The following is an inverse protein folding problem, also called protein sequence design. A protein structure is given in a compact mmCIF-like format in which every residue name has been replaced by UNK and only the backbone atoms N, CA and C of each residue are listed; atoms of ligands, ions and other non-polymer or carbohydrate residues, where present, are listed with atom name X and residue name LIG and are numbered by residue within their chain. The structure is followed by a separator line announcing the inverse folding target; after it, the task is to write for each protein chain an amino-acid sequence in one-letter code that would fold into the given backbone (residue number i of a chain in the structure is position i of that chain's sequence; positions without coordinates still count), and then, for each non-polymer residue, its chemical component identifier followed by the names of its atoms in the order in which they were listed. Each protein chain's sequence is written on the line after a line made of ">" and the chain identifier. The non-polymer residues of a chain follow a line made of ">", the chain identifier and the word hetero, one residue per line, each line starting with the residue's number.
data_IF_549707799768
#
_entry.id   IF_549707799768
#
_cell.length_a   1.000
_cell.length_b   1.000
_cell.length_c   1.000
_cell.angle_alpha   90.00
_cell.angle_beta   90.00
_cell.angle_gamma   90.00
#
_symmetry.space_group_name_H-M   'P 1'
#
loop_
_entity.id
_entity.type
_entity.pdbx_description
1 polymer ?
#
# COMPACT_ATOMS: atom_id res chain seq x y z
N UNK A 1 -8.99 -24.42 11.29
CA UNK A 1 -7.90 -24.28 11.10
C UNK A 1 -7.62 -22.51 11.67
N UNK A 2 -6.85 -22.21 12.36
CA UNK A 2 -6.36 -20.56 12.64
C UNK A 2 -6.17 -19.94 11.27
N UNK A 3 -7.37 -18.77 11.18
CA UNK A 3 -6.50 -17.99 9.57
C UNK A 3 -4.84 -17.23 10.11
N UNK A 4 -4.00 -17.59 9.65
CA UNK A 4 -2.90 -17.17 9.81
C UNK A 4 -2.38 -15.90 8.21
N UNK A 5 -3.17 -16.08 7.75
CA UNK A 5 -3.37 -15.58 6.10
C UNK A 5 -3.24 -14.22 6.05
N UNK A 6 -2.74 -13.55 6.07
CA UNK A 6 -3.34 -11.69 5.46
C UNK A 6 -3.50 -11.22 4.11
N UNK A 7 -4.95 -11.59 4.25
CA UNK A 7 -5.72 -11.31 3.06
C UNK A 7 -4.69 -9.33 2.40
N UNK A 8 -4.55 -9.10 1.32
CA UNK A 8 -4.60 -7.53 0.83
C UNK A 8 -5.01 -7.73 -0.13
N UNK A 9 -5.87 -6.62 -0.44
CA UNK A 9 -7.10 -6.22 -1.58
C UNK A 9 -6.35 -4.64 -1.74
N UNK A 10 -6.54 -5.11 -3.53
CA UNK A 10 -5.96 -4.17 -4.65
C UNK A 10 -7.30 -4.03 -5.50
N UNK A 11 -8.18 -3.04 -5.11
CA UNK A 11 -9.23 -2.93 -6.12
C UNK A 11 -8.93 -2.18 -7.22
N UNK A 12 -7.78 -1.67 -7.48
CA UNK A 12 -7.32 -1.02 -8.70
C UNK A 12 -5.91 -1.17 -9.33
N UNK A 13 -5.90 -2.15 -9.47
CA UNK A 13 -4.33 -3.27 -9.23
C UNK A 13 -3.80 -2.41 -11.07
N UNK A 14 -2.60 -2.14 -10.85
CA UNK A 14 -1.89 -1.78 -11.94
C UNK A 14 -1.21 -1.90 -12.53
N UNK A 15 -0.89 -2.99 -14.23
CA UNK A 15 0.84 -3.15 -13.95
C UNK A 15 1.91 -1.83 -14.36
N UNK A 16 2.46 -1.63 -14.33
CA UNK A 16 4.08 -1.11 -13.95
C UNK A 16 4.39 -1.84 -15.43
N UNK A 17 4.92 -0.66 -16.24
CA UNK A 17 6.08 -0.74 -17.24
C UNK A 17 6.96 0.18 -17.57
N UNK A 18 8.00 -0.12 -16.96
CA UNK A 18 9.82 0.60 -16.68
C UNK A 18 9.60 0.27 -18.15
N UNK A 19 10.61 2.00 -18.55
CA UNK A 19 11.49 1.20 -19.85
C UNK A 19 13.00 2.93 -19.83
N UNK A 20 14.13 2.30 -19.84
CA UNK A 20 14.98 2.91 -20.23
C UNK A 20 14.82 3.61 -21.56
N UNK A 21 15.44 4.84 -21.41
CA UNK A 21 15.39 5.95 -22.57
C UNK A 21 17.05 5.88 -23.11
N UNK A 22 16.81 5.82 -24.37
CA UNK A 22 18.17 6.28 -25.14
C UNK A 22 18.46 7.43 -25.20
N UNK A 23 19.75 7.97 -25.80
CA UNK A 23 19.96 9.25 -26.48
C UNK A 23 18.97 10.07 -28.03
N UNK A 24 18.05 10.81 -27.23
CA UNK A 24 17.54 11.08 -28.77
C UNK A 24 18.75 11.17 -29.90
N UNK A 25 18.39 10.60 -31.06
CA UNK A 25 19.01 11.25 -32.14
C UNK A 25 17.85 11.19 -33.17
N UNK A 26 17.84 12.30 -33.81
CA UNK A 26 16.75 13.00 -34.83
C UNK A 26 15.67 13.13 -33.60
N UNK A 27 14.64 12.96 -34.72
CA UNK A 27 13.23 13.20 -33.61
C UNK A 27 12.60 11.67 -32.88
N UNK A 28 13.46 10.86 -33.34
CA UNK A 28 12.90 9.44 -32.72
C UNK A 28 14.03 9.31 -31.12
N UNK A 29 13.34 9.17 -30.05
CA UNK A 29 14.31 8.75 -28.44
C UNK A 29 13.94 7.03 -28.38
N UNK A 30 15.10 6.17 -28.74
CA UNK A 30 14.93 4.93 -28.48
C UNK A 30 14.67 4.21 -26.91
N UNK A 31 13.88 3.42 -27.26
CA UNK A 31 13.16 2.98 -25.72
C UNK A 31 14.26 1.61 -25.56
N UNK A 32 14.43 0.63 -24.39
CA UNK A 32 14.47 -0.47 -24.17
C UNK A 32 13.63 -1.40 -24.25
N UNK A 33 13.60 -2.63 -23.79
CA UNK A 33 12.38 -3.89 -23.67
C UNK A 33 11.79 -3.45 -22.17
N UNK A 34 10.34 -3.42 -22.51
CA UNK A 34 10.00 -2.93 -21.30
C UNK A 34 10.34 -4.10 -19.58
N UNK A 35 10.31 -3.11 -19.09
CA UNK A 35 10.14 -4.00 -17.55
C UNK A 35 9.07 -4.11 -17.26
N UNK A 36 8.39 -5.58 -17.18
CA UNK A 36 6.88 -5.59 -16.42
C UNK A 36 6.87 -5.76 -14.73
N UNK A 37 6.36 -4.85 -13.68
CA UNK A 37 5.91 -5.20 -12.53
C UNK A 37 4.59 -4.73 -12.25
N UNK A 38 3.98 -6.17 -11.25
CA UNK A 38 2.86 -5.54 -10.53
C UNK A 38 2.73 -4.82 -9.30
N UNK A 39 1.94 -3.84 -9.48
CA UNK A 39 1.84 -2.27 -8.62
C UNK A 39 0.20 -2.46 -8.22
N UNK A 40 0.15 -1.39 -7.12
CA UNK A 40 -0.26 -1.33 -6.13
C UNK A 40 -0.30 -1.21 -5.19
N UNK A 41 -0.53 -0.30 -3.72
CA UNK A 41 -0.37 -0.26 -2.36
C UNK A 41 -0.46 -1.74 -2.02
N UNK A 42 -1.65 -2.30 -2.04
CA UNK A 42 -1.90 -3.83 -1.40
C UNK A 42 -1.44 -4.65 -2.44
N UNK A 43 -0.80 -4.49 -3.54
CA UNK A 43 0.39 -5.63 -3.94
C UNK A 43 1.48 -5.12 -3.82
N UNK A 44 1.88 -3.88 -3.20
CA UNK A 44 3.22 -3.33 -2.47
C UNK A 44 3.39 -3.97 -1.24
N UNK A 45 2.34 -3.91 -0.10
CA UNK A 45 2.29 -4.47 0.93
C UNK A 45 1.92 -5.68 0.90
N UNK A 46 1.52 -6.93 -0.19
CA UNK A 46 1.29 -7.90 -0.16
C UNK A 46 3.12 -9.13 -0.06
N UNK A 47 3.78 -8.45 -1.35
CA UNK A 47 5.42 -8.20 -1.52
C UNK A 47 6.31 -8.11 0.00
N UNK A 48 5.90 -7.16 0.18
CA UNK A 48 6.75 -6.74 1.32
C UNK A 48 6.46 -7.27 2.79
N UNK A 49 5.11 -8.07 3.17
CA UNK A 49 4.89 -9.08 4.13
C UNK A 49 5.70 -10.34 3.50
N UNK A 50 5.02 -10.54 2.61
CA UNK A 50 5.37 -12.09 1.83
C UNK A 50 7.30 -12.04 1.74
N UNK A 51 7.88 -11.06 1.88
CA UNK A 51 9.22 -10.91 2.00
C UNK A 51 10.03 -11.41 3.60
N UNK A 52 8.99 -10.56 4.47
CA UNK A 52 9.42 -10.85 5.66
C UNK A 52 8.63 -12.48 6.58
N UNK A 53 8.62 -13.47 5.33
CA UNK A 53 7.93 -14.66 5.89
C UNK A 53 6.66 -14.75 6.42
N UNK A 54 5.35 -13.39 6.23
CA UNK A 54 4.10 -13.79 6.47
C UNK A 54 2.95 -14.53 5.55
N UNK A 55 2.70 -15.39 5.93
CA UNK A 55 1.27 -15.98 5.32
C UNK A 55 0.65 -14.45 4.49
N UNK A 56 0.76 -14.63 3.43
CA UNK A 56 -0.28 -13.14 2.69
C UNK A 56 -0.89 -13.93 1.17
N UNK A 57 -1.96 -13.46 0.83
CA UNK A 57 -2.97 -13.64 -0.19
C UNK A 57 -2.98 -12.45 -1.08
N UNK A 58 -2.56 -12.05 -2.08
CA UNK A 58 -3.15 -10.72 -2.70
C UNK A 58 -4.62 -10.97 -3.72
N UNK A 59 -5.10 -10.06 -2.98
CA UNK A 59 -6.75 -10.36 -3.75
C UNK A 59 -6.72 -8.73 -4.31
N UNK A 60 -8.02 -8.66 -5.21
CA UNK A 60 -8.66 -7.16 -5.98
C UNK A 60 -9.38 -7.84 -6.89
N UNK A 61 -9.19 -7.01 -8.16
CA UNK A 61 -9.53 -7.07 -9.38
C UNK A 61 -8.74 -7.35 -10.59
N UNK A 62 -8.46 -7.47 -11.39
CA UNK A 62 -7.88 -7.75 -12.36
C UNK A 62 -8.14 -8.23 -14.02
N UNK A 63 -8.15 -7.31 -14.86
CA UNK A 63 -8.53 -8.15 -16.10
C UNK A 63 -7.98 -7.86 -17.10
N UNK A 64 -7.75 -8.30 -18.50
CA UNK A 64 -7.02 -8.21 -19.54
C UNK A 64 -5.90 -9.07 -19.73
N UNK A 65 -4.43 -8.55 -20.51
CA UNK A 65 -3.25 -8.74 -20.93
C UNK A 65 -2.89 -8.18 -19.65
N UNK A 66 -2.85 -6.87 -19.60
CA UNK A 66 -2.27 -6.41 -18.19
C UNK A 66 -2.70 -7.39 -16.42
N UNK A 67 -3.65 -7.60 -16.20
CA UNK A 67 -4.05 -8.49 -15.50
C UNK A 67 -3.35 -9.50 -15.11
N UNK A 68 -3.49 -10.39 -16.38
CA UNK A 68 -2.63 -11.62 -16.48
C UNK A 68 -1.03 -11.46 -15.72
N UNK A 69 -0.77 -10.58 -16.54
CA UNK A 69 1.04 -10.12 -16.40
C UNK A 69 0.87 -9.96 -14.68
N UNK A 70 0.34 -8.87 -14.07
CA UNK A 70 0.13 -8.94 -12.86
C UNK A 70 -0.06 -9.82 -11.94
N UNK A 71 -0.66 -10.96 -12.73
CA UNK A 71 -1.24 -12.38 -11.26
C UNK A 71 0.28 -13.02 -12.16
N UNK A 72 0.42 -12.99 -13.10
CA UNK A 72 2.28 -13.68 -13.26
C UNK A 72 3.23 -13.43 -12.64
N UNK A 73 3.26 -11.77 -12.55
CA UNK A 73 4.68 -11.04 -11.85
C UNK A 73 4.34 -11.40 -10.12
N UNK A 74 3.04 -11.30 -9.72
CA UNK A 74 3.14 -12.04 -8.24
C UNK A 74 3.67 -13.67 -8.34
N UNK A 75 2.92 -14.12 -8.73
CA UNK A 75 3.27 -15.79 -8.84
C UNK A 75 4.76 -16.19 -9.13
N UNK A 76 5.93 -15.48 -9.90
CA UNK A 76 7.25 -15.51 -9.68
C UNK A 76 7.61 -14.79 -8.53
N UNK A 77 7.28 -14.07 -7.60
CA UNK A 77 7.75 -13.75 -6.53
C UNK A 77 7.35 -14.65 -5.38
N UNK A 78 6.65 -15.64 -5.72
CA UNK A 78 5.94 -16.35 -4.83
C UNK A 78 4.99 -16.18 -3.60
N UNK A 79 4.16 -15.08 -4.54
CA UNK A 79 3.27 -14.16 -3.83
C UNK A 79 1.62 -14.93 -3.99
N UNK A 80 0.96 -15.63 -3.30
CA UNK A 80 -0.26 -16.41 -3.85
C UNK A 80 -1.45 -15.08 -4.11
N UNK A 81 -2.39 -15.50 -5.16
CA UNK A 81 -3.09 -14.28 -5.52
C UNK A 81 -4.56 -15.55 -5.34
N UNK A 82 -5.68 -14.22 -5.10
CA UNK A 82 -6.68 -14.64 -5.37
C UNK A 82 -7.57 -13.22 -6.07
N UNK A 83 -7.21 -12.69 -7.27
CA UNK A 83 -8.00 -11.91 -7.97
C UNK A 83 -9.24 -12.21 -8.36
N UNK A 84 -10.01 -11.47 -8.50
CA UNK A 84 -11.65 -11.65 -9.41
C UNK A 84 -10.93 -11.23 -10.52
N UNK A 85 -11.12 -11.74 -12.02
CA UNK A 85 -11.38 -11.32 -13.41
C UNK A 85 -12.63 -10.95 -13.30
N UNK A 86 -12.05 -9.37 -14.25
CA UNK A 86 -12.83 -8.34 -14.72
C UNK A 86 -12.91 -8.41 -16.29
N UNK A 87 -13.77 -8.51 -17.00
CA UNK A 87 -13.48 -7.70 -18.29
C UNK A 87 -12.75 -6.52 -18.88
N UNK A 88 -12.76 -5.92 -18.21
CA UNK A 88 -12.02 -4.24 -18.44
C UNK A 88 -10.73 -4.39 -17.89
N UNK A 89 -9.61 -4.08 -19.28
CA UNK A 89 -8.06 -4.06 -19.16
C UNK A 89 -7.48 -3.41 -17.88
N UNK A 90 -6.91 -4.09 -16.86
CA UNK A 90 -6.37 -3.73 -15.85
C UNK A 90 -5.03 -2.34 -16.00
N UNK A 91 -5.25 -1.23 -16.02
CA UNK A 91 -4.32 -0.13 -15.71
C UNK A 91 -2.74 -0.08 -15.80
N UNK A 92 -1.99 0.77 -16.98
CA UNK A 92 -0.98 0.59 -16.81
C UNK A 92 -0.32 2.20 -16.18
N UNK A 93 0.62 1.94 -15.56
CA UNK A 93 1.81 2.91 -15.07
C UNK A 93 2.88 2.74 -15.50
N UNK A 94 2.86 3.92 -16.44
CA UNK A 94 4.12 3.87 -17.29
C UNK A 94 5.53 4.50 -16.57
N UNK A 95 6.80 4.38 -16.86
CA UNK A 95 7.86 5.13 -16.14
C UNK A 95 8.72 5.22 -17.34
N UNK A 96 9.13 6.28 -17.81
CA UNK A 96 10.15 6.79 -18.93
C UNK A 96 11.86 7.09 -18.13
N UNK A 97 12.76 6.22 -17.40
CA UNK A 97 14.47 7.04 -16.96
C UNK A 97 15.03 7.29 -18.05
N UNK A 98 15.48 8.38 -17.56
CA UNK A 98 16.35 8.94 -18.29
C UNK A 98 17.66 8.50 -18.58
N UNK A 99 18.29 8.47 -19.67
CA UNK A 99 19.89 7.50 -19.81
C UNK A 99 21.42 8.00 -18.68
N UNK A 100 20.70 9.67 -18.40
CA UNK A 100 21.42 10.18 -17.55
C UNK A 100 21.45 9.76 -16.03
N UNK A 101 22.61 8.90 -15.32
CA UNK A 101 21.97 8.88 -14.05
C UNK A 101 21.45 9.99 -13.08
N UNK A 102 20.49 10.04 -12.14
CA UNK A 102 20.00 10.81 -11.64
C UNK A 102 18.92 12.03 -12.44
N UNK A 103 18.97 11.93 -13.51
CA UNK A 103 17.87 12.29 -14.80
C UNK A 103 16.73 12.37 -14.25
N UNK A 104 15.75 13.04 -14.33
CA UNK A 104 14.05 13.48 -14.55
C UNK A 104 13.76 11.83 -15.20
N UNK A 105 12.60 11.20 -14.04
CA UNK A 105 11.70 10.18 -15.11
C UNK A 105 10.45 10.76 -15.32
N UNK A 106 9.89 10.69 -16.67
CA UNK A 106 8.32 10.50 -17.14
C UNK A 106 7.78 9.46 -16.51
N UNK A 107 6.64 9.85 -15.66
CA UNK A 107 5.73 9.07 -15.22
C UNK A 107 3.68 9.42 -16.13
N UNK A 108 3.79 8.45 -16.51
CA UNK A 108 1.92 8.10 -16.59
C UNK A 108 1.24 7.15 -16.22
N UNK A 109 0.32 7.66 -15.68
CA UNK A 109 -1.37 6.39 -14.96
C UNK A 109 -2.31 6.80 -16.22
N UNK A 110 -2.56 5.34 -16.25
CA UNK A 110 -3.68 4.91 -17.11
C UNK A 110 -5.11 5.19 -15.90
N UNK A 111 -6.25 5.49 -16.45
CA UNK A 111 -7.72 5.59 -15.42
C UNK A 111 -7.63 4.21 -15.13
N UNK A 112 -8.53 3.50 -14.01
CA UNK A 112 -8.93 2.52 -14.00
C UNK A 112 -9.89 1.95 -15.10
N UNK A 113 -10.37 0.77 -15.18
CA UNK A 113 -11.20 0.00 -15.92
C UNK A 113 -12.50 0.43 -14.65
N UNK A 114 -13.52 0.25 -15.77
CA UNK A 114 -15.00 0.65 -15.34
C UNK A 114 -15.37 -0.86 -14.84
N UNK A 115 -15.93 -0.86 -13.80
CA UNK A 115 -16.55 -2.09 -12.87
C UNK A 115 -18.06 -1.89 -12.95
N UNK A 116 -18.45 -3.35 -13.17
CA UNK A 116 -19.76 -3.53 -13.50
C UNK A 116 -20.32 -3.97 -11.81
N UNK A 117 -21.54 -3.69 -11.91
CA UNK A 117 -22.60 -4.10 -10.62
C UNK A 117 -21.81 -5.88 -10.70
N UNK A 118 -22.12 -6.50 -11.84
CA UNK A 118 -21.94 -7.89 -12.00
C UNK A 118 -20.61 -7.85 -11.52
N UNK A 119 -19.59 -7.68 -11.44
CA UNK A 119 -18.16 -8.03 -11.28
C UNK A 119 -17.65 -6.99 -9.69
N UNK A 120 -18.51 -5.99 -9.24
CA UNK A 120 -18.32 -6.08 -8.25
C UNK A 120 -19.02 -7.17 -6.79
N UNK A 121 -20.27 -7.62 -7.73
CA UNK A 121 -21.00 -8.81 -7.07
C UNK A 121 -20.17 -10.11 -6.79
N UNK A 122 -19.53 -10.53 -7.51
CA UNK A 122 -18.33 -11.28 -7.67
C UNK A 122 -17.31 -10.84 -7.28
N UNK A 123 -16.86 -10.02 -6.91
CA UNK A 123 -15.47 -9.92 -5.80
C UNK A 123 -16.02 -10.04 -4.61
N UNK A 124 -17.32 -9.26 -3.94
CA UNK A 124 -17.62 -9.39 -2.62
C UNK A 124 -18.20 -10.80 -2.27
N UNK A 125 -18.47 -11.55 -3.20
CA UNK A 125 -18.81 -12.85 -3.27
C UNK A 125 -17.48 -13.71 -2.78
N UNK A 126 -16.36 -13.46 -3.24
CA UNK A 126 -15.03 -14.27 -3.36
C UNK A 126 -14.32 -13.33 -2.17
N UNK A 127 -14.64 -12.37 -2.22
CA UNK A 127 -14.11 -11.66 -0.50
C UNK A 127 -14.27 -12.36 0.36
N UNK A 128 -15.53 -12.73 0.94
CA UNK A 128 -16.26 -13.05 1.98
C UNK A 128 -15.82 -14.77 2.28
N UNK A 129 -15.98 -15.01 1.02
CA UNK A 129 -14.97 -16.79 1.01
C UNK A 129 -13.30 -16.55 1.75
N UNK A 130 -12.86 -15.29 1.21
CA UNK A 130 -11.09 -15.42 1.73
C UNK A 130 -11.50 -14.94 3.42
N UNK A 131 -12.06 -14.07 3.79
CA UNK A 131 -12.35 -13.97 5.47
C UNK A 131 -12.08 -15.52 6.43
N UNK A 132 -12.78 -16.54 5.71
CA UNK A 132 -12.86 -17.46 6.44
C UNK A 132 -11.36 -18.14 6.80
N UNK A 133 -10.66 -17.39 6.21
CA UNK A 133 -9.02 -18.14 6.46
C UNK A 133 -8.16 -16.93 6.69
N UNK A 134 -8.81 -15.85 6.79
CA UNK A 134 -8.04 -14.40 7.37
C UNK A 134 -7.64 -14.31 8.65
N UNK A 135 -6.39 -13.71 9.15
CA UNK A 135 -5.98 -13.75 10.27
C UNK A 135 -6.27 -11.98 9.97
N UNK A 136 -5.84 -11.35 9.12
CA UNK A 136 -6.05 -9.43 9.26
C UNK A 136 -6.53 -9.49 7.40
N UNK A 137 -7.52 -8.76 7.02
CA UNK A 137 -7.25 -7.71 5.77
C UNK A 137 -6.54 -6.46 5.68
N UNK A 138 -6.09 -6.04 5.04
CA UNK A 138 -5.77 -4.79 4.16
C UNK A 138 -6.09 -4.61 3.14
N UNK A 139 -7.48 -3.11 3.08
CA UNK A 139 -7.54 -2.43 1.78
C UNK A 139 -7.07 -1.44 1.63
N UNK A 140 -6.01 -1.35 0.21
CA UNK A 140 -5.39 -0.44 0.13
C UNK A 140 -5.82 0.19 -1.17
N UNK A 141 -5.62 1.51 -1.29
CA UNK A 141 -5.74 2.01 -2.54
C UNK A 141 -6.60 3.12 -2.89
N UNK A 142 -7.34 3.41 -4.65
CA UNK A 142 -8.07 3.97 -4.84
C UNK A 142 -9.04 3.31 -5.12
N UNK A 143 -10.48 3.63 -5.18
CA UNK A 143 -11.52 2.52 -6.36
C UNK A 143 -11.16 2.63 -7.48
N UNK A 144 -11.21 1.84 -8.56
CA UNK A 144 -11.44 2.04 -9.91
C UNK A 144 -12.93 2.73 -10.20
N UNK A 145 -13.35 3.46 -11.44
CA UNK A 145 -14.49 3.89 -12.37
C UNK A 145 -15.48 2.64 -11.62
N UNK A 146 -17.00 3.22 -11.71
CA UNK A 146 -17.82 2.53 -11.88
C UNK A 146 -18.26 1.68 -10.17
N UNK A 147 -17.53 1.58 -9.22
CA UNK A 147 -17.46 1.25 -8.04
C UNK A 147 -17.90 2.12 -7.15
N UNK A 148 -19.17 2.26 -6.02
CA UNK A 148 -19.67 3.10 -5.10
C UNK A 148 -18.36 4.03 -3.92
N UNK A 149 -18.52 4.96 -3.53
CA UNK A 149 -17.48 5.46 -2.78
C UNK A 149 -17.13 4.51 -1.62
N UNK A 150 -18.94 4.04 -1.35
CA UNK A 150 -18.74 3.28 -0.11
C UNK A 150 -18.81 2.08 0.15
N UNK A 151 -17.90 1.49 -1.03
CA UNK A 151 -17.36 0.17 -1.56
C UNK A 151 -16.18 -0.07 -0.62
N UNK A 152 -15.16 0.47 -0.10
CA UNK A 152 -14.51 -0.14 1.35
C UNK A 152 -15.40 -0.03 2.62
N UNK A 153 -16.50 1.02 2.92
CA UNK A 153 -17.14 0.55 3.69
C UNK A 153 -17.62 -0.71 3.96
N UNK A 154 -18.58 -0.84 3.00
CA UNK A 154 -19.04 -2.46 2.89
C UNK A 154 -17.98 -3.53 2.90
N UNK A 155 -17.11 -3.25 2.21
CA UNK A 155 -15.87 -4.46 3.19
C UNK A 155 -15.32 -4.63 4.41
N UNK A 156 -15.17 -3.17 4.93
CA UNK A 156 -14.98 -3.69 6.22
C UNK A 156 -16.20 -4.32 7.33
N UNK A 157 -17.62 -3.71 6.70
CA UNK A 157 -18.48 -4.43 7.40
C UNK A 157 -18.36 -5.94 7.27
N UNK A 158 -18.19 -6.20 5.67
CA UNK A 158 -18.00 -7.85 6.05
C UNK A 158 -17.07 -8.43 6.76
N UNK A 159 -15.59 -7.60 6.85
CA UNK A 159 -14.59 -8.20 7.39
C UNK A 159 -15.40 -8.09 9.44
N UNK A 160 -15.72 -7.24 9.40
CA UNK A 160 -16.25 -7.25 11.32
C UNK A 160 -17.51 -8.72 11.65
N UNK A 161 -18.38 -8.53 10.43
CA UNK A 161 -18.90 -9.57 10.82
C UNK A 161 -18.18 -10.88 10.51
N UNK A 162 -17.27 -11.51 9.93
CA UNK A 162 -16.58 -12.50 10.07
C UNK A 162 -15.26 -12.30 11.54
N UNK A 163 -15.61 -11.19 12.10
CA UNK A 163 -14.97 -11.16 13.40
C UNK A 163 -13.51 -11.11 12.88
N UNK A 164 -12.82 -10.64 11.29
CA UNK A 164 -11.36 -10.44 11.19
C UNK A 164 -11.44 -9.09 11.12
N UNK A 165 -9.78 -8.65 11.14
CA UNK A 165 -9.66 -7.24 12.10
C UNK A 165 -9.05 -6.72 10.31
N UNK A 166 -9.53 -4.92 10.63
CA UNK A 166 -9.11 -4.43 9.07
C UNK A 166 -8.15 -3.48 9.35
N UNK A 167 -7.06 -3.20 8.20
CA UNK A 167 -5.93 -2.19 8.12
C UNK A 167 -7.00 -1.68 6.82
N UNK A 168 -7.25 -0.03 6.74
CA UNK A 168 -7.95 0.63 5.71
C UNK A 168 -6.56 1.67 5.62
N UNK A 169 -6.27 1.52 3.97
CA UNK A 169 -4.83 2.39 3.48
C UNK A 169 -5.95 3.11 2.41
N UNK A 170 -7.07 4.20 2.53
CA UNK A 170 -7.40 4.78 1.54
C UNK A 170 -7.55 6.47 1.71
N UNK A 171 -7.96 7.01 0.74
CA UNK A 171 -7.95 8.85 1.13
C UNK A 171 -9.35 9.29 0.52
N UNK A 172 -9.27 10.43 0.86
CA UNK A 172 -10.61 11.62 -0.04
C UNK A 172 -11.91 10.76 0.10
N UNK A 173 -12.97 10.86 -0.65
CA UNK A 173 -14.28 10.29 -0.23
C UNK A 173 -14.26 8.65 0.18
N UNK A 174 -13.43 7.89 -0.48
CA UNK A 174 -13.42 6.76 -0.05
C UNK A 174 -13.36 6.34 1.19
N UNK A 175 -12.45 7.15 2.11
CA UNK A 175 -11.94 7.23 3.41
C UNK A 175 -13.42 7.69 4.40
N UNK A 176 -13.95 9.04 3.85
CA UNK A 176 -14.71 9.52 4.53
C UNK A 176 -15.78 8.54 4.66
N UNK A 177 -16.28 7.64 3.52
CA UNK A 177 -17.59 6.51 4.09
C UNK A 177 -17.48 5.80 4.64
N UNK A 178 -15.70 5.34 4.23
CA UNK A 178 -15.58 3.85 5.20
C UNK A 178 -14.86 4.10 6.66
N UNK A 179 -14.43 5.13 7.11
CA UNK A 179 -13.98 4.96 8.43
C UNK A 179 -15.01 5.11 9.67
N UNK A 180 -16.68 5.54 8.79
CA UNK A 180 -17.91 4.80 9.83
C UNK A 180 -18.38 3.88 10.10
N UNK A 181 -17.48 2.50 9.50
CA UNK A 181 -17.53 1.52 9.08
C UNK A 181 -16.70 0.96 10.51
N UNK A 182 -16.13 1.38 10.91
CA UNK A 182 -15.21 0.89 12.11
C UNK A 182 -14.12 0.10 11.80
N UNK A 183 -13.05 0.55 11.09
CA UNK A 183 -11.92 -0.28 10.71
C UNK A 183 -11.04 -0.16 12.10
N UNK A 184 -10.24 -1.16 12.62
CA UNK A 184 -8.97 -1.25 13.49
C UNK A 184 -8.12 -0.60 13.32
N UNK A 185 -7.66 0.07 12.13
CA UNK A 185 -7.06 0.93 11.68
C UNK A 185 -6.45 1.64 10.17
N UNK A 186 -6.74 2.74 10.32
CA UNK A 186 -7.00 3.79 8.99
C UNK A 186 -5.22 4.68 9.43
N UNK A 187 -4.70 4.13 8.29
CA UNK A 187 -3.58 4.77 7.18
C UNK A 187 -4.11 5.54 6.43
N UNK A 188 -3.45 6.82 6.54
CA UNK A 188 -3.50 8.16 5.79
C UNK A 188 -2.25 9.54 6.11
N UNK A 189 -2.79 9.85 5.10
CA UNK A 189 -1.99 11.34 4.21
C UNK A 189 -2.11 12.70 5.01
N UNK A 190 -1.27 13.72 5.32
CA UNK A 190 -1.72 14.63 6.05
C UNK A 190 -1.55 15.45 5.04
N UNK A 191 -2.99 15.75 4.16
CA UNK A 191 -2.65 16.92 3.22
C UNK A 191 -3.50 17.96 3.32
N UNK A 192 -3.14 19.32 3.11
CA UNK A 192 -3.22 20.14 3.59
C UNK A 192 -5.15 21.09 2.47
N UNK A 193 -5.17 20.13 1.89
CA UNK A 193 -6.08 19.94 0.90
C UNK A 193 -7.57 19.36 1.87
N UNK A 194 -7.02 18.31 2.66
CA UNK A 194 -8.01 17.44 3.15
C UNK A 194 -8.75 17.90 5.00
N UNK A 195 -7.83 19.15 5.23
CA UNK A 195 -8.15 19.46 6.24
C UNK A 195 -9.76 19.85 6.80
N UNK A 196 -10.69 19.63 6.06
CA UNK A 196 -12.45 19.09 5.89
C UNK A 196 -12.75 18.05 6.13
N UNK A 197 -11.59 16.85 5.88
CA UNK A 197 -12.46 15.16 6.01
C UNK A 197 -11.40 14.50 7.15
N UNK A 198 -10.73 15.04 8.25
CA UNK A 198 -9.85 14.05 9.07
C UNK A 198 -8.47 14.15 8.71
N UNK A 199 -8.12 15.09 8.07
CA UNK A 199 -6.73 15.18 8.53
C UNK A 199 -5.75 15.10 9.50
N UNK A 200 -6.91 14.81 10.75
CA UNK A 200 -6.02 14.72 12.52
C UNK A 200 -6.62 13.05 12.69
N UNK A 201 -5.73 12.34 12.96
CA UNK A 201 -6.20 11.26 13.41
C UNK A 201 -7.09 11.15 14.95
N UNK A 202 -7.77 12.15 15.62
CA UNK A 202 -8.41 12.38 15.97
C UNK A 202 -9.75 12.83 15.60
N UNK A 203 -9.99 13.00 14.34
CA UNK A 203 -10.73 12.84 13.92
C UNK A 203 -11.23 11.66 12.95
N UNK A 204 -10.40 11.05 12.80
CA UNK A 204 -11.07 9.74 11.99
C UNK A 204 -11.17 9.05 13.43
N UNK A 205 -10.33 8.90 14.78
CA UNK A 205 -10.71 8.19 15.73
C UNK A 205 -12.56 8.78 15.65
N UNK A 206 -12.49 9.79 16.34
CA UNK A 206 -14.25 10.44 16.47
C UNK A 206 -15.09 9.80 15.23
N UNK A 207 -14.68 9.24 13.91
CA UNK A 207 -15.64 8.70 13.17
C UNK A 207 -15.96 7.62 12.86
N UNK A 208 -15.40 7.12 13.81
CA UNK A 208 -15.24 5.28 14.40
C UNK A 208 -13.83 4.65 14.13
N UNK A 209 -13.24 4.93 13.55
CA UNK A 209 -11.72 4.10 13.75
C UNK A 209 -11.04 3.89 14.96
N UNK A 210 -10.94 2.62 15.21
CA UNK A 210 -9.74 2.43 16.37
C UNK A 210 -8.65 2.58 16.65
N UNK A 211 -7.85 3.11 16.01
CA UNK A 211 -6.58 3.40 15.81
C UNK A 211 -6.66 4.13 14.30
N UNK A 212 -5.58 5.13 14.15
CA UNK A 212 -5.25 5.98 13.07
C UNK A 212 -3.81 6.60 12.87
N UNK A 213 -3.38 5.97 11.82
CA UNK A 213 -1.27 6.26 11.49
C UNK A 213 -1.38 7.79 10.67
N UNK A 214 -0.83 8.56 10.60
CA UNK A 214 -1.06 9.99 10.03
C UNK A 214 0.38 10.06 9.14
N UNK A 215 0.37 9.84 8.13
CA UNK A 215 1.68 9.98 7.18
C UNK A 215 1.64 11.66 6.98
N UNK A 216 2.96 12.31 7.90
CA UNK A 216 2.78 13.65 7.78
C UNK A 216 4.22 14.34 7.31
N UNK A 217 5.00 14.89 6.39
CA UNK A 217 6.43 15.71 6.51
C UNK A 217 7.98 15.00 7.17
N UNK A 218 7.68 13.31 6.69
CA UNK A 218 8.51 12.15 7.05
C UNK A 218 8.38 12.06 8.44
N UNK A 219 7.65 12.24 9.41
CA UNK A 219 6.58 11.77 10.19
C UNK A 219 5.94 10.66 10.28
N UNK A 220 5.03 10.25 11.55
CA UNK A 220 4.08 9.51 11.66
C UNK A 220 3.36 9.56 12.76
N UNK A 221 2.40 10.30 12.98
CA UNK A 221 1.68 10.34 14.22
C UNK A 221 0.52 9.36 14.08
N UNK A 222 0.42 8.51 15.24
CA UNK A 222 -0.08 7.45 16.03
C UNK A 222 -1.28 7.95 16.98
N UNK A 223 -2.70 7.81 16.52
CA UNK A 223 -3.84 8.14 17.75
C UNK A 223 -4.72 7.14 17.97
N UNK A 224 -4.91 6.90 19.06
CA UNK A 224 -5.88 6.07 19.72
C UNK A 224 -6.57 6.32 20.85
N UNK A 225 -7.59 5.21 21.38
CA UNK A 225 -8.04 5.87 22.66
C UNK A 225 -7.22 6.04 23.63
N UNK A 226 -6.29 5.30 23.59
CA UNK A 226 -4.90 4.95 24.81
C UNK A 226 -4.27 5.95 24.96
N UNK A 227 -3.88 7.13 23.56
CA UNK A 227 -2.89 7.63 23.45
C UNK A 227 -2.26 8.27 22.14
N UNK A 228 -1.42 8.98 21.68
CA UNK A 228 -1.21 9.60 20.58
C UNK A 228 0.55 9.54 20.66
N UNK A 229 0.96 9.41 20.09
CA UNK A 229 2.22 8.72 19.37
C UNK A 229 3.37 9.17 18.06
N UNK A 230 4.41 10.34 18.11
CA UNK A 230 4.86 10.55 17.26
C UNK A 230 5.79 9.57 16.76
N UNK A 231 6.31 9.50 15.71
CA UNK A 231 7.65 8.33 15.06
C UNK A 231 8.18 9.49 14.69
N UNK A 232 9.58 9.61 14.34
CA UNK A 232 10.46 10.28 13.45
C UNK A 232 12.17 9.27 13.17
N UNK A 233 12.55 10.08 11.94
CA UNK A 233 14.02 9.71 11.46
C UNK A 233 14.76 10.24 12.77
N UNK A 234 15.99 10.33 12.82
CA UNK A 234 16.90 11.41 13.39
C UNK A 234 17.07 12.18 11.82
N UNK A 235 17.82 13.35 12.11
CA UNK A 235 18.72 13.90 10.91
C UNK A 235 19.74 13.25 10.23
N UNK A 236 20.37 12.81 10.92
CA UNK A 236 21.32 12.35 10.30
C UNK A 236 21.04 11.06 8.88
N UNK A 237 19.76 10.19 9.31
CA UNK A 237 19.48 8.91 8.43
C UNK A 237 18.53 9.73 7.26
N UNK A 238 17.71 10.66 7.18
CA UNK A 238 16.68 11.39 7.14
C UNK A 238 17.46 12.46 5.51
N UNK A 239 18.44 11.50 4.39
CA UNK A 239 19.26 12.43 3.76
C UNK A 239 18.42 11.24 2.49
N UNK A 240 17.65 10.87 2.33
CA UNK A 240 16.59 10.48 1.12
C UNK A 240 15.61 11.33 0.41
N UNK A 241 14.90 10.75 -0.13
CA UNK A 241 13.77 11.46 -0.67
C UNK A 241 12.62 11.10 0.55
N UNK A 242 11.84 12.80 0.58
CA UNK A 242 10.53 12.86 1.24
C UNK A 242 10.45 11.18 1.73
N UNK A 243 10.71 10.36 3.13
CA UNK A 243 10.55 8.90 3.55
C UNK A 243 8.67 8.55 3.11
N UNK A 244 8.03 9.39 3.21
CA UNK A 244 6.31 9.45 3.15
C UNK A 244 5.98 9.42 1.39
N UNK A 245 6.46 9.58 0.55
CA UNK A 245 5.90 9.26 -0.61
C UNK A 245 4.96 8.47 -0.93
N UNK A 246 3.92 7.68 -1.65
CA UNK A 246 3.37 7.05 -2.11
C UNK A 246 3.36 6.12 -2.31
N UNK A 247 4.94 5.52 -2.58
CA UNK A 247 5.51 4.26 -2.71
C UNK A 247 5.90 3.78 -1.08
N UNK A 248 6.42 4.51 -0.67
CA UNK A 248 6.86 4.45 0.76
C UNK A 248 5.64 4.13 1.98
N UNK A 249 4.51 4.56 1.21
CA UNK A 249 2.89 4.21 2.00
C UNK A 249 2.82 3.06 1.89
N UNK A 250 2.45 2.26 1.54
CA UNK A 250 2.58 0.63 1.42
C UNK A 250 3.65 -0.19 1.98
N UNK A 251 4.64 0.59 1.82
CA UNK A 251 5.59 -0.13 3.22
C UNK A 251 5.86 0.37 4.57
N UNK A 252 4.93 1.63 4.94
CA UNK A 252 4.56 2.31 6.16
C UNK A 252 3.14 1.03 6.29
N UNK A 253 2.50 0.48 5.57
CA UNK A 253 0.94 -0.13 6.23
C UNK A 253 1.82 -1.88 6.31
N UNK A 254 2.65 -2.11 5.64
CA UNK A 254 3.34 -3.18 5.63
C UNK A 254 3.77 -3.61 6.77
N UNK A 255 4.20 -2.35 7.08
CA UNK A 255 5.40 -2.20 8.76
C UNK A 255 3.94 -2.45 10.19
N UNK A 256 3.08 -1.89 9.86
CA UNK A 256 2.04 -1.98 11.04
C UNK A 256 1.20 -2.94 10.91
N UNK A 257 1.26 -3.91 10.25
CA UNK A 257 0.12 -5.35 10.12
C UNK A 257 0.31 -6.12 10.75
N UNK A 258 1.96 -6.91 11.03
CA UNK A 258 2.58 -7.59 11.84
C UNK A 258 2.27 -6.94 13.55
N UNK A 259 2.81 -5.86 13.66
CA UNK A 259 1.82 -4.61 15.37
C UNK A 259 0.42 -5.18 15.26
N UNK A 260 -0.21 -5.62 14.53
CA UNK A 260 -1.90 -5.48 14.78
C UNK A 260 -1.67 -6.62 15.33
N UNK A 261 -1.26 -7.45 14.41
CA UNK A 261 -2.01 -8.71 14.41
C UNK A 261 -0.97 -9.75 16.10
N UNK A 262 -0.05 -8.98 16.36
CA UNK A 262 0.70 -9.59 17.19
C UNK A 262 0.93 -8.89 18.52
N UNK A 263 -0.09 -7.66 18.80
CA UNK A 263 -0.39 -7.03 19.93
C UNK A 263 1.10 -6.23 20.53
N UNK A 264 1.59 -5.88 19.38
CA UNK A 264 2.50 -5.10 19.64
C UNK A 264 2.35 -3.76 20.29
N UNK A 265 3.02 -2.89 20.87
CA UNK A 265 3.62 -1.38 21.39
C UNK A 265 3.24 -0.62 20.39
N UNK A 266 2.16 0.40 20.32
CA UNK A 266 2.64 1.87 19.42
C UNK A 266 3.90 2.23 18.81
N UNK A 267 4.52 2.23 20.14
CA UNK A 267 6.30 2.59 19.66
C UNK A 267 6.77 1.75 18.40
N UNK A 268 7.03 0.09 19.05
CA UNK A 268 7.15 -0.56 18.36
C UNK A 268 7.04 -0.26 16.98
N UNK A 269 5.38 -1.04 16.71
CA UNK A 269 4.57 -0.57 15.49
C UNK A 269 5.44 0.59 14.67
N UNK A 270 5.26 1.68 15.45
CA UNK A 270 5.76 2.54 14.74
C UNK A 270 6.83 3.06 14.20
N UNK A 271 8.26 2.24 14.87
CA UNK A 271 9.51 2.06 14.98
C UNK A 271 9.66 0.68 13.44
N UNK A 272 8.84 0.31 13.73
CA UNK A 272 8.88 -0.74 12.60
C UNK A 272 8.54 -0.55 10.95
N UNK A 273 7.14 0.10 11.30
CA UNK A 273 6.80 1.13 10.17
C UNK A 273 7.62 1.78 9.15
N UNK A 274 7.91 2.97 9.94
CA UNK A 274 8.67 4.07 10.07
C UNK A 274 9.87 3.46 9.17
N UNK A 275 11.01 2.70 9.71
CA UNK A 275 11.64 1.94 9.75
C UNK A 275 11.87 1.43 7.75
N UNK A 276 10.77 0.15 7.64
CA UNK A 276 10.42 -0.40 6.68
C UNK A 276 10.21 1.33 5.51
N UNK A 277 9.52 2.22 6.07
CA UNK A 277 8.81 2.68 4.95
C UNK A 277 10.21 3.53 4.51
N UNK A 278 10.90 4.06 5.17
CA UNK A 278 12.80 4.51 4.97
C UNK A 278 13.39 3.87 4.19
N UNK A 279 13.96 2.78 4.40
CA UNK A 279 14.30 1.70 4.42
C UNK A 279 13.80 1.20 2.50
N UNK A 280 12.59 1.07 2.53
CA UNK A 280 11.89 0.74 1.36
C UNK A 280 11.64 0.98 0.22
N UNK A 281 13.06 1.46 -0.61
CA UNK A 281 12.91 2.29 -1.73
C UNK A 281 12.74 1.16 -2.96
N UNK A 282 11.21 1.24 -2.81
CA UNK A 282 11.19 0.11 -3.79
C UNK A 282 11.98 -0.02 -4.75
N UNK A 283 11.77 -1.08 -5.75
CA UNK A 283 12.70 -2.04 -6.88
C UNK A 283 12.18 -0.41 -8.41
N UNK A 284 11.14 0.03 -8.02
CA UNK A 284 10.74 1.80 -8.69
C UNK A 284 11.91 2.19 -9.22
N UNK A 285 12.58 2.51 -7.87
CA UNK A 285 13.80 3.74 -7.88
C UNK A 285 14.83 3.63 -9.40
N UNK A 286 14.87 2.04 -9.83
CA UNK A 286 15.80 1.88 -10.52
C UNK A 286 15.60 1.57 -12.15
N UNK A 287 16.15 1.90 -12.97
CA UNK A 287 16.24 1.67 -13.88
C UNK A 287 16.00 0.33 -14.57
N UNK A 288 15.01 0.04 -15.35
CA UNK A 288 15.31 -1.91 -16.23
C UNK A 288 16.67 -2.18 -16.24
N UNK A 289 17.12 -3.02 -15.80
CA UNK A 289 18.78 -3.81 -16.21
C UNK A 289 19.37 -3.66 -14.90
N UNK A 290 19.13 -3.02 -14.24
CA UNK A 290 19.92 -2.43 -12.75
C UNK A 290 19.66 -3.83 -12.08
N UNK A 291 20.32 -5.04 -11.55
CA UNK A 291 20.67 -6.02 -11.13
C UNK A 291 20.36 -5.71 -9.45
N UNK A 292 18.88 -6.00 -9.16
CA UNK A 292 18.74 -6.87 -7.83
C UNK A 292 17.31 -6.89 -8.21
N UNK A 293 17.32 -7.86 -9.21
CA UNK A 293 15.80 -9.00 -8.84
C UNK A 293 15.15 -8.86 -7.90
N UNK A 294 15.45 -9.11 -6.71
CA UNK A 294 14.44 -9.30 -5.41
C UNK A 294 13.96 -8.33 -4.77
N UNK A 295 12.32 -8.58 -4.86
CA UNK A 295 11.60 -7.82 -4.22
C UNK A 295 11.57 -7.85 -2.45
N UNK A 296 12.87 -7.43 -2.14
CA UNK A 296 13.20 -7.23 -0.70
C UNK A 296 13.31 -6.03 -0.43
N UNK A 297 13.32 -5.86 0.47
CA UNK A 297 13.59 -4.92 1.78
C UNK A 297 15.43 -4.96 2.07
N UNK A 298 15.94 -3.92 1.95
CA UNK A 298 17.59 -4.05 2.18
C UNK A 298 17.52 -4.15 3.64
N UNK A 299 17.25 -5.50 4.38
CA UNK A 299 17.35 -5.66 5.62
C UNK A 299 18.67 -5.26 6.43
N UNK A 300 19.76 -4.88 6.01
CA UNK A 300 20.70 -4.46 6.75
C UNK A 300 20.50 -2.65 6.52
N UNK A 301 19.57 -2.11 5.38
CA UNK A 301 19.43 -0.73 5.70
C UNK A 301 18.14 -0.33 7.04
N UNK A 302 17.58 -1.60 6.59
CA UNK A 302 16.17 -1.68 7.63
C UNK A 302 16.50 -1.82 9.02
N UNK A 303 17.21 -3.02 9.55
CA UNK A 303 17.95 -2.61 10.51
C UNK A 303 18.60 -1.53 11.37
N UNK A 304 19.51 -1.10 10.55
CA UNK A 304 20.20 0.12 10.98
C UNK A 304 19.12 1.70 10.75
N UNK A 305 18.00 1.72 10.08
CA UNK A 305 16.91 2.39 10.60
C UNK A 305 15.81 1.94 11.68
N UNK A 306 15.75 0.76 12.22
CA UNK A 306 15.11 0.79 12.87
C UNK A 306 15.82 1.32 14.68
N UNK A 307 16.88 1.45 14.80
CA UNK A 307 17.75 2.21 15.92
C UNK A 307 17.40 3.64 15.35
N UNK A 308 17.54 4.01 14.31
CA UNK A 308 17.39 5.72 14.35
C UNK A 308 15.88 6.23 14.37
N UNK A 309 14.90 5.03 14.22
CA UNK A 309 13.20 5.83 15.04
C UNK A 309 12.92 6.13 15.82
N UNK A 310 12.73 7.35 16.17
CA UNK A 310 12.60 7.86 17.73
C UNK A 310 10.85 8.01 17.90
N UNK A 311 10.26 7.65 18.90
CA UNK A 311 9.28 7.43 19.29
C UNK A 311 8.97 8.36 20.28
N UNK A 312 7.84 9.16 20.34
CA UNK A 312 7.94 10.41 21.45
C UNK A 312 6.57 10.06 21.79
N UNK A 313 6.21 9.40 23.42
CA UNK A 313 4.88 9.09 24.08
C UNK A 313 3.91 10.35 23.63
N UNK A 314 2.84 10.35 24.49
CA UNK A 314 2.01 11.44 24.16
C UNK A 314 2.40 12.42 24.84
N UNK A 315 1.75 14.00 24.77
CA UNK A 315 2.25 14.77 25.55
C UNK A 315 1.39 14.40 26.88
N UNK A 316 2.02 14.42 28.05
CA UNK A 316 1.45 14.57 29.31
C UNK A 316 1.14 16.15 29.15
N UNK A 317 -0.60 15.72 29.08
CA UNK A 317 -1.51 16.85 29.54
C UNK A 317 -1.66 17.17 31.25
#
# INVERSE_FOLDING_TARGET
>A
MSGDVIVTVTLNAALHVAYATGKAADDITPISRPGYRAGGRGVTVARLLHSFGHDVLAAGLAGGASGELIIQDLARSGVPTAFTLIRGESRRFFRFSDPDPGGPALRFSEPGPYITTEELGRFAADYRRLLAGAAAVVLCGSLPDGLPADTYGSLVTYAAEAGVPVILDAGGEELRHAVGHAPDLVVAESNAADAGTGGSGAALIRLGAAAAAIAAGGQVHAVTADGEWTARLEPADAAGPDPVCALARGALVAGLVPGQLLGWSWPDRLRHALALAAGGAGPWTRAPGEADERDGVDLAAYERLLDAVRVEPPARG
#
